data_IF_993704296428
#
_entry.id   IF_993704296428
#
_cell.length_a   1.000
_cell.length_b   1.000
_cell.length_c   1.000
_cell.angle_alpha   90.00
_cell.angle_beta   90.00
_cell.angle_gamma   90.00
#
_symmetry.space_group_name_H-M   'P 1'
#
loop_
_entity.id
_entity.type
_entity.pdbx_description
1 polymer ?
#
# COMPACT_ATOMS: atom_id res chain seq x y z
N UNK A 1 8.32 48.02 20.01
CA UNK A 1 7.77 46.76 20.43
C UNK A 1 8.34 45.43 19.63
N UNK A 2 9.00 44.46 20.77
CA UNK A 2 9.88 43.68 20.15
C UNK A 2 8.78 42.12 20.17
N UNK A 3 8.64 41.83 19.10
CA UNK A 3 7.60 40.46 19.03
C UNK A 3 7.85 40.30 17.56
N UNK A 4 8.75 39.15 16.77
CA UNK A 4 9.47 38.10 16.97
C UNK A 4 10.78 37.72 15.88
N UNK A 5 11.67 37.96 15.96
CA UNK A 5 12.93 37.44 15.52
C UNK A 5 12.89 35.92 15.65
N UNK A 6 12.94 35.04 14.95
CA UNK A 6 13.42 33.92 14.09
C UNK A 6 13.05 33.05 13.09
N UNK A 7 13.38 32.62 12.25
CA UNK A 7 13.20 31.54 11.23
C UNK A 7 13.13 31.98 10.29
N UNK A 8 14.30 32.53 9.47
CA UNK A 8 15.42 31.91 9.24
C UNK A 8 14.69 31.62 6.92
N UNK A 9 14.98 32.46 6.35
CA UNK A 9 15.10 31.95 5.04
C UNK A 9 15.32 30.69 4.93
N UNK A 10 15.31 30.46 3.84
CA UNK A 10 15.50 29.25 2.88
C UNK A 10 14.12 28.87 1.50
N UNK A 11 13.50 29.66 0.51
CA UNK A 11 14.37 29.62 -1.09
C UNK A 11 13.82 28.22 -1.49
N UNK A 12 13.72 28.08 -3.01
CA UNK A 12 13.48 27.28 -3.74
C UNK A 12 12.76 26.23 -3.97
N UNK A 13 11.90 26.32 -4.68
CA UNK A 13 11.33 25.64 -6.16
C UNK A 13 11.77 24.08 -5.77
N UNK A 14 10.29 23.06 -5.80
CA UNK A 14 10.32 22.32 -6.54
C UNK A 14 8.58 22.65 -6.83
N UNK A 15 8.41 22.71 -8.33
CA UNK A 15 7.43 22.43 -9.29
C UNK A 15 8.00 20.96 -9.44
N UNK A 16 6.39 19.96 -9.95
CA UNK A 16 6.70 18.75 -10.79
C UNK A 16 6.53 17.97 -9.77
N UNK A 17 5.45 17.36 -9.46
CA UNK A 17 5.04 16.21 -10.51
C UNK A 17 3.63 15.80 -9.77
N UNK A 18 2.53 16.69 -10.59
CA UNK A 18 1.03 16.15 -10.15
C UNK A 18 1.28 14.29 -10.66
N UNK A 19 2.36 13.58 -9.43
CA UNK A 19 2.48 11.89 -9.84
C UNK A 19 0.64 11.19 -9.72
N UNK A 20 0.53 11.26 -10.99
CA UNK A 20 -0.23 10.07 -11.12
C UNK A 20 0.42 9.10 -10.65
N UNK A 21 0.79 8.44 -9.69
CA UNK A 21 0.95 7.33 -9.09
C UNK A 21 -0.26 6.62 -9.63
N UNK A 22 -0.14 5.58 -10.38
CA UNK A 22 -1.21 4.80 -10.54
C UNK A 22 -0.97 4.44 -9.22
N UNK A 23 -1.73 4.01 -8.48
CA UNK A 23 -2.60 3.82 -7.22
C UNK A 23 -2.11 2.16 -6.98
N UNK A 24 -0.83 1.55 -6.71
CA UNK A 24 -0.80 0.44 -6.95
C UNK A 24 -1.79 -0.23 -5.63
N UNK A 25 -2.53 -1.14 -6.12
CA UNK A 25 -3.62 -2.01 -4.68
C UNK A 25 -2.71 -2.51 -4.17
N UNK A 26 -2.82 -2.73 -3.00
CA UNK A 26 -2.20 -3.43 -1.94
C UNK A 26 -2.97 -4.26 -1.29
N UNK A 27 -2.95 -5.76 -1.11
CA UNK A 27 -3.40 -6.02 -0.23
C UNK A 27 -2.82 -7.65 0.88
N UNK A 28 -2.98 -7.40 2.10
CA UNK A 28 -2.41 -8.56 2.63
C UNK A 28 -3.77 -9.51 2.61
N UNK A 29 -3.05 -11.01 2.29
CA UNK A 29 -3.86 -12.28 1.96
C UNK A 29 -3.12 -12.94 3.18
N UNK A 30 -4.45 -13.71 4.16
CA UNK A 30 -3.74 -14.45 4.84
C UNK A 30 -4.63 -16.24 4.76
N UNK A 31 -4.17 -17.02 5.45
CA UNK A 31 -4.16 -18.44 5.82
C UNK A 31 -3.78 -19.14 6.74
N UNK A 32 -4.82 -19.41 7.53
CA UNK A 32 -4.33 -20.28 9.24
C UNK A 32 -3.95 -21.69 8.23
N UNK A 33 -2.73 -21.67 8.74
CA UNK A 33 -2.05 -22.96 8.27
C UNK A 33 -2.26 -24.13 9.46
N UNK A 34 -2.62 -25.29 9.47
CA UNK A 34 -2.82 -26.33 10.33
C UNK A 34 -1.57 -27.07 10.29
N UNK A 35 -0.69 -27.10 9.79
CA UNK A 35 0.57 -27.84 9.42
C UNK A 35 1.66 -27.13 10.77
N UNK A 36 1.14 -25.84 10.70
CA UNK A 36 2.40 -25.16 11.34
C UNK A 36 1.85 -24.44 12.63
N UNK A 37 0.62 -24.60 12.76
CA UNK A 37 -0.44 -24.06 13.85
C UNK A 37 -0.08 -22.61 14.21
N UNK A 38 -0.20 -22.14 12.57
CA UNK A 38 0.59 -20.33 12.47
C UNK A 38 -0.38 -20.20 11.20
N UNK A 39 -0.48 -18.78 11.20
CA UNK A 39 -1.21 -17.70 9.88
C UNK A 39 0.21 -17.19 9.04
N UNK A 40 -0.01 -17.93 7.79
CA UNK A 40 0.90 -17.75 7.04
C UNK A 40 -0.22 -16.13 6.28
N UNK A 41 0.89 -15.43 5.77
CA UNK A 41 0.43 -14.18 5.13
C UNK A 41 1.21 -13.71 3.99
N UNK A 42 0.64 -13.36 3.17
CA UNK A 42 1.11 -13.13 1.61
C UNK A 42 0.44 -11.36 0.99
N UNK A 43 1.74 -10.62 0.44
CA UNK A 43 1.10 -9.39 0.09
C UNK A 43 0.67 -10.02 -1.55
N UNK A 44 -0.35 -8.87 -1.71
CA UNK A 44 0.00 -8.84 -3.38
C UNK A 44 -0.43 -7.38 -3.48
N UNK A 45 0.58 -6.70 -4.59
CA UNK A 45 0.74 -5.37 -5.17
C UNK A 45 0.77 -5.34 -6.18
N UNK A 46 -0.63 -4.41 -7.14
CA UNK A 46 -0.06 -4.41 -8.38
C UNK A 46 -1.03 -2.96 -9.18
N UNK A 47 -0.14 -2.81 -9.74
CA UNK A 47 -0.56 -1.64 -10.67
C UNK A 47 -1.47 -1.68 -11.46
N UNK A 48 -2.05 -2.87 -11.98
CA UNK A 48 -2.80 -2.74 -12.89
C UNK A 48 -4.33 -3.88 -12.24
N UNK A 49 -5.67 -2.95 -12.26
CA UNK A 49 -6.46 -3.41 -11.58
C UNK A 49 -6.85 -4.76 -11.43
N UNK A 50 -7.20 -5.18 -12.74
CA UNK A 50 -7.76 -6.79 -13.20
C UNK A 50 -6.71 -7.62 -13.08
N UNK A 51 -5.23 -7.59 -12.93
CA UNK A 51 -4.55 -8.22 -12.72
C UNK A 51 -4.27 -8.68 -10.87
N UNK A 52 -4.19 -7.54 -10.37
CA UNK A 52 -4.70 -7.58 -8.89
C UNK A 52 -6.15 -8.18 -8.57
N UNK A 53 -7.13 -7.86 -9.20
CA UNK A 53 -8.49 -8.61 -8.63
C UNK A 53 -8.34 -10.13 -9.25
N UNK A 54 -7.69 -10.57 -10.67
CA UNK A 54 -7.46 -12.18 -10.77
C UNK A 54 -6.61 -12.71 -9.81
N UNK A 55 -5.53 -12.43 -8.94
CA UNK A 55 -4.64 -12.55 -8.10
C UNK A 55 -5.45 -12.91 -6.79
N UNK A 56 -6.02 -11.70 -6.44
CA UNK A 56 -6.51 -11.99 -4.97
C UNK A 56 -8.01 -13.03 -5.23
N UNK A 57 -8.26 -13.21 -6.11
CA UNK A 57 -9.45 -14.35 -6.79
C UNK A 57 -9.02 -15.64 -6.56
N UNK A 58 -7.83 -15.70 -7.53
CA UNK A 58 -7.17 -16.93 -7.04
C UNK A 58 -6.23 -17.59 -5.53
N UNK A 59 -5.69 -16.34 -4.72
CA UNK A 59 -6.25 -16.74 -3.32
C UNK A 59 -6.68 -16.79 -2.28
N UNK A 60 -8.25 -15.84 -2.84
CA UNK A 60 -9.15 -16.28 -2.07
C UNK A 60 -10.17 -18.25 -2.69
N UNK A 61 -9.47 -18.25 -3.53
CA UNK A 61 -10.26 -19.72 -4.24
C UNK A 61 -9.31 -20.90 -3.67
N UNK A 62 -8.45 -20.38 -2.75
CA UNK A 62 -7.29 -21.33 -2.63
C UNK A 62 -7.74 -21.33 -1.08
N UNK A 63 -9.12 -20.74 -0.40
CA UNK A 63 -9.45 -20.30 0.96
C UNK A 63 -8.26 -19.41 1.75
N UNK A 64 -7.64 -18.66 0.99
CA UNK A 64 -6.83 -17.56 1.82
C UNK A 64 -8.06 -16.40 2.01
N UNK A 65 -8.22 -15.73 2.84
CA UNK A 65 -9.00 -14.04 3.10
C UNK A 65 -7.84 -13.11 2.64
N UNK A 66 -8.34 -12.03 1.51
CA UNK A 66 -7.60 -11.04 1.40
C UNK A 66 -8.28 -9.73 2.21
N UNK A 67 -7.30 -8.79 2.60
CA UNK A 67 -7.78 -7.49 3.00
C UNK A 67 -7.01 -6.06 2.37
N UNK A 68 -7.53 -5.22 1.63
CA UNK A 68 -6.75 -4.06 1.06
C UNK A 68 -6.63 -3.34 2.25
N UNK A 69 -5.15 -2.94 2.17
CA UNK A 69 -3.72 -2.42 2.62
C UNK A 69 -4.78 -0.91 2.06
N UNK A 70 -5.28 0.15 3.21
CA UNK A 70 -6.25 0.72 2.80
C UNK A 70 -5.18 2.11 3.56
#
# INVERSE_FOLDING_TARGET
MKLFIKGMLLTAALGTVLSWTACERCSTCERYDTALDSTMTSEICNDRPKVYDDEIRVYEKNGWTCSDDN
#
